data_IF_063801097263
#
_entry.id   IF_063801097263
#
_cell.length_a   1.000
_cell.length_b   1.000
_cell.length_c   1.000
_cell.angle_alpha   90.00
_cell.angle_beta   90.00
_cell.angle_gamma   90.00
#
_symmetry.space_group_name_H-M   'P 1'
#
loop_
_entity.id
_entity.type
_entity.pdbx_description
1 polymer ?
#
# COMPACT_ATOMS: atom_id res chain seq x y z
N UNK A 1 -14.87 -37.33 13.29
CA UNK A 1 -13.34 -38.02 14.28
C UNK A 1 -11.84 -37.64 12.79
N UNK A 2 -11.63 -36.32 12.83
CA UNK A 2 -10.27 -36.08 12.89
C UNK A 2 -9.34 -37.19 12.88
N UNK A 3 -8.79 -38.02 12.26
CA UNK A 3 -7.42 -38.46 12.65
C UNK A 3 -6.28 -37.63 12.86
N UNK A 4 -5.96 -37.49 13.84
CA UNK A 4 -4.84 -37.03 14.51
C UNK A 4 -3.35 -37.60 13.31
N UNK A 5 -3.22 -36.23 13.27
CA UNK A 5 -1.40 -36.62 12.06
C UNK A 5 -0.73 -37.45 12.66
N UNK A 6 -0.29 -38.71 11.87
CA UNK A 6 0.13 -39.52 12.13
C UNK A 6 1.50 -38.89 12.88
N UNK A 7 2.79 -39.21 13.60
CA UNK A 7 4.12 -38.56 13.69
C UNK A 7 4.89 -38.69 12.45
N UNK A 8 4.64 -39.59 12.00
CA UNK A 8 5.12 -39.89 10.67
C UNK A 8 5.09 -38.61 10.22
N UNK A 9 3.92 -38.28 9.63
CA UNK A 9 3.47 -37.31 8.36
C UNK A 9 3.49 -35.66 9.14
N UNK A 10 3.86 -35.36 10.61
CA UNK A 10 4.26 -34.85 10.90
C UNK A 10 5.76 -34.07 10.97
N UNK A 11 6.68 -34.95 11.10
CA UNK A 11 7.97 -35.15 11.12
C UNK A 11 8.21 -34.94 8.81
N UNK A 12 7.64 -35.39 8.65
CA UNK A 12 7.65 -35.29 7.06
C UNK A 12 7.23 -33.71 6.67
N UNK A 13 6.41 -33.32 7.22
CA UNK A 13 6.15 -31.75 6.86
C UNK A 13 7.61 -30.50 7.77
N UNK A 14 7.75 -31.82 8.82
CA UNK A 14 9.00 -30.77 9.40
C UNK A 14 10.09 -30.55 8.62
N UNK A 15 10.44 -31.51 7.77
CA UNK A 15 11.53 -31.69 6.80
C UNK A 15 11.65 -30.80 5.58
N UNK A 16 10.04 -31.31 5.71
CA UNK A 16 10.21 -29.96 3.98
C UNK A 16 10.07 -29.00 4.44
N UNK A 17 9.88 -28.49 5.60
CA UNK A 17 9.66 -26.71 5.83
C UNK A 17 11.26 -26.69 6.31
N UNK A 18 11.84 -27.30 6.79
CA UNK A 18 13.61 -26.68 7.13
C UNK A 18 14.00 -27.02 5.74
N UNK A 19 14.15 -28.06 4.78
CA UNK A 19 14.71 -28.10 3.26
C UNK A 19 14.07 -26.35 2.58
N UNK A 20 12.79 -26.23 2.61
CA UNK A 20 12.23 -25.09 2.06
C UNK A 20 13.36 -23.68 2.45
N UNK A 21 13.87 -23.82 3.87
CA UNK A 21 14.54 -22.64 4.78
C UNK A 21 15.73 -22.72 4.38
N UNK A 22 16.25 -23.45 4.16
CA UNK A 22 17.76 -23.80 3.92
C UNK A 22 17.54 -23.14 2.44
N UNK A 23 16.88 -23.65 1.53
CA UNK A 23 16.92 -23.45 -0.04
C UNK A 23 16.48 -21.84 0.00
N UNK A 24 15.87 -21.18 1.10
CA UNK A 24 15.78 -19.79 1.08
C UNK A 24 16.78 -18.92 1.66
N UNK A 25 17.33 -19.25 2.31
CA UNK A 25 19.14 -19.25 2.46
C UNK A 25 20.19 -18.93 1.96
N UNK A 26 20.20 -20.23 0.87
CA UNK A 26 20.70 -20.38 0.25
C UNK A 26 20.85 -19.55 -1.19
N UNK A 27 19.34 -18.95 -1.51
CA UNK A 27 19.06 -18.23 -2.66
C UNK A 27 19.51 -16.56 -1.97
N UNK A 28 19.24 -16.17 -0.90
CA UNK A 28 19.51 -14.85 -0.07
C UNK A 28 21.14 -14.78 -0.36
N UNK A 29 22.07 -15.91 0.18
CA UNK A 29 23.31 -15.66 -0.41
C UNK A 29 23.71 -15.89 -1.50
N UNK A 30 23.39 -16.07 -2.73
CA UNK A 30 23.64 -16.01 -3.76
C UNK A 30 23.47 -14.84 -4.18
N UNK A 31 22.23 -13.97 -3.78
CA UNK A 31 21.72 -12.72 -3.88
C UNK A 31 22.63 -11.27 -3.55
N UNK A 32 22.75 -12.18 -2.40
CA UNK A 32 23.76 -11.07 -1.42
C UNK A 32 25.46 -11.16 -2.10
N UNK A 33 25.58 -12.17 -2.28
CA UNK A 33 26.61 -12.14 -3.87
C UNK A 33 26.83 -11.39 -4.91
N UNK A 34 25.60 -11.22 -5.67
CA UNK A 34 25.48 -10.84 -6.50
C UNK A 34 25.08 -9.19 -6.26
N UNK A 35 24.39 -8.89 -4.96
CA UNK A 35 24.68 -7.30 -4.75
C UNK A 35 25.79 -6.66 -4.38
N UNK A 36 27.05 -7.39 -3.89
CA UNK A 36 28.03 -6.69 -3.13
C UNK A 36 28.87 -6.93 -4.80
N UNK A 37 28.70 -7.62 -5.66
CA UNK A 37 29.64 -7.74 -6.97
C UNK A 37 28.79 -6.39 -7.95
N UNK A 38 27.37 -5.71 -8.03
CA UNK A 38 27.27 -4.54 -8.14
C UNK A 38 27.20 -3.22 -7.47
N UNK A 39 27.75 -3.43 -6.33
CA UNK A 39 28.28 -1.76 -5.62
C UNK A 39 29.74 -1.93 -5.83
N UNK A 40 30.27 -2.86 -6.24
CA UNK A 40 31.71 -3.40 -6.66
C UNK A 40 32.04 -2.43 -8.06
N UNK A 41 31.26 -3.00 -9.22
CA UNK A 41 31.29 -2.63 -10.63
C UNK A 41 30.55 -0.60 -11.06
N UNK A 42 30.34 -0.35 -9.81
CA UNK A 42 29.62 0.90 -9.39
C UNK A 42 30.53 2.19 -9.38
N UNK A 43 30.52 2.74 -10.60
CA UNK A 43 31.47 3.75 -10.57
C UNK A 43 30.92 5.26 -9.77
N UNK A 44 29.51 5.32 -10.01
CA UNK A 44 29.19 7.01 -9.08
C UNK A 44 28.96 6.41 -7.77
N UNK A 45 29.18 7.06 -6.98
CA UNK A 45 29.40 7.45 -5.17
C UNK A 45 27.94 7.12 -4.79
N UNK A 46 27.03 7.95 -5.59
CA UNK A 46 25.75 8.43 -4.95
C UNK A 46 24.59 7.08 -4.99
N UNK A 47 25.22 6.53 -6.11
CA UNK A 47 24.76 5.24 -6.99
C UNK A 47 25.19 3.51 -6.01
N UNK A 48 26.74 4.06 -5.38
CA UNK A 48 27.03 3.26 -4.72
C UNK A 48 26.33 2.96 -3.31
N UNK A 49 25.99 4.15 -2.98
CA UNK A 49 25.51 4.17 -1.38
C UNK A 49 24.56 3.46 -1.69
N UNK A 50 23.32 3.75 -2.28
CA UNK A 50 22.24 2.98 -3.30
C UNK A 50 22.74 1.61 -2.83
N UNK A 51 22.97 0.89 -3.27
CA UNK A 51 23.20 0.07 -3.98
C UNK A 51 23.90 -0.70 -2.43
N UNK A 52 24.86 -0.34 -1.83
CA UNK A 52 25.11 -0.58 -0.57
C UNK A 52 23.93 -1.09 0.97
N UNK A 53 23.08 -0.01 0.25
CA UNK A 53 21.44 -0.03 1.70
C UNK A 53 20.97 -1.24 1.02
N UNK A 54 21.08 -1.80 -0.62
CA UNK A 54 20.30 -3.21 -1.35
C UNK A 54 20.96 -4.04 -0.40
N UNK A 55 22.68 -3.96 -0.29
CA UNK A 55 23.05 -4.91 0.39
C UNK A 55 23.10 -5.36 2.08
N UNK A 56 22.49 -4.06 2.42
CA UNK A 56 22.13 -4.37 3.97
C UNK A 56 20.77 -4.80 4.10
N UNK A 57 20.12 -4.93 3.24
CA UNK A 57 18.26 -5.34 3.36
C UNK A 57 18.61 -6.46 2.94
N UNK A 58 19.84 -7.40 2.10
CA UNK A 58 19.75 -8.65 1.73
C UNK A 58 20.25 -9.37 3.20
N UNK A 59 21.68 -8.72 3.44
CA UNK A 59 21.76 -9.06 4.78
C UNK A 59 21.03 -8.91 6.33
N UNK A 60 19.86 -8.12 6.15
CA UNK A 60 18.89 -8.41 7.16
C UNK A 60 17.90 -9.25 6.93
N UNK A 61 17.41 -9.29 5.87
CA UNK A 61 17.08 -10.73 5.79
C UNK A 61 17.45 -12.19 6.08
N UNK A 62 18.37 -12.16 5.34
CA UNK A 62 19.41 -13.39 5.30
C UNK A 62 19.53 -13.55 7.07
N UNK A 63 19.77 -12.48 7.50
CA UNK A 63 19.52 -12.91 8.98
C UNK A 63 18.55 -13.29 9.46
N UNK A 64 17.65 -12.40 9.34
CA UNK A 64 16.29 -12.86 9.89
C UNK A 64 15.74 -14.20 9.61
N UNK A 65 16.26 -14.92 8.45
CA UNK A 65 15.84 -16.29 7.71
C UNK A 65 16.69 -16.95 8.38
N UNK A 66 17.89 -16.67 8.59
CA UNK A 66 18.69 -17.92 9.52
C UNK A 66 18.01 -18.00 11.28
N UNK A 67 17.71 -16.74 11.92
CA UNK A 67 16.95 -16.84 12.94
C UNK A 67 15.48 -17.67 13.30
N UNK A 68 14.82 -17.54 12.19
CA UNK A 68 13.55 -18.34 11.64
C UNK A 68 14.09 -19.79 11.69
N UNK A 69 14.93 -19.96 10.71
CA UNK A 69 15.39 -21.44 10.63
C UNK A 69 15.85 -22.31 11.93
N UNK A 70 16.04 -21.69 13.01
CA UNK A 70 16.26 -22.56 14.00
C UNK A 70 15.16 -22.10 15.34
N UNK A 71 13.94 -22.06 14.70
CA UNK A 71 12.64 -21.78 15.46
C UNK A 71 11.49 -22.34 14.49
N UNK A 72 11.70 -22.77 13.69
CA UNK A 72 10.42 -22.73 12.68
C UNK A 72 9.74 -23.86 12.99
N UNK A 73 10.58 -24.91 12.97
CA UNK A 73 9.95 -26.09 13.99
C UNK A 73 8.93 -26.55 14.75
N UNK A 74 9.41 -25.11 15.56
CA UNK A 74 8.27 -25.48 17.22
C UNK A 74 7.40 -24.53 16.67
N UNK A 75 7.81 -23.09 16.26
CA UNK A 75 6.76 -22.12 15.92
C UNK A 75 5.47 -22.63 15.84
N UNK A 76 4.10 -22.08 16.33
CA UNK A 76 2.92 -22.27 15.84
C UNK A 76 2.54 -21.55 14.55
N UNK A 77 1.60 -21.85 13.36
CA UNK A 77 1.43 -21.19 12.97
C UNK A 77 0.16 -19.87 13.47
N UNK A 78 0.74 -18.67 12.59
CA UNK A 78 0.04 -17.38 13.01
C UNK A 78 -1.36 -17.71 12.68
N UNK A 79 -1.99 -17.45 13.34
CA UNK A 79 -3.70 -17.60 13.22
C UNK A 79 -3.60 -16.14 12.55
N UNK A 80 -4.32 -15.99 11.26
CA UNK A 80 -4.93 -14.93 10.74
C UNK A 80 -5.84 -14.07 11.25
N UNK A 81 -5.46 -12.91 11.40
CA UNK A 81 -6.53 -12.11 12.30
C UNK A 81 -7.18 -11.38 11.32
N UNK A 82 -8.43 -10.92 11.74
CA UNK A 82 -9.65 -10.04 11.06
C UNK A 82 -8.87 -8.27 11.55
N UNK A 83 -8.83 -7.59 10.10
CA UNK A 83 -9.10 -6.25 10.57
C UNK A 83 -9.87 -5.64 11.18
N UNK A 84 -9.73 -5.15 12.51
CA UNK A 84 -10.63 -4.09 13.21
C UNK A 84 -11.12 -3.01 12.21
N UNK A 85 -12.32 -2.95 12.50
CA UNK A 85 -13.16 -2.14 12.53
C UNK A 85 -14.07 -1.11 13.11
N UNK A 86 -14.14 -0.02 12.79
CA UNK A 86 -14.44 1.19 13.70
C UNK A 86 -14.95 2.06 13.15
N UNK A 87 -16.07 2.46 14.05
CA UNK A 87 -16.48 3.59 13.20
C UNK A 87 -16.30 5.05 13.42
N UNK A 88 -16.02 5.74 12.26
CA UNK A 88 -15.73 7.26 12.25
C UNK A 88 -16.18 8.11 13.15
N UNK A 89 -17.57 7.99 14.11
CA UNK A 89 -17.91 8.99 14.91
C UNK A 89 -17.13 8.82 16.31
N UNK A 90 -16.44 6.60 16.74
CA UNK A 90 -16.05 6.66 17.78
C UNK A 90 -14.57 6.58 17.97
N UNK A 91 -13.95 7.26 16.30
CA UNK A 91 -12.34 7.05 16.63
C UNK A 91 -11.71 8.31 16.31
N UNK A 92 -11.46 9.18 17.41
CA UNK A 92 -10.80 10.52 17.55
C UNK A 92 -9.22 10.39 16.66
N UNK A 93 -9.09 11.33 15.63
CA UNK A 93 -7.59 11.43 15.26
C UNK A 93 -5.99 10.95 16.20
N UNK A 94 -6.30 11.62 17.23
CA UNK A 94 -5.20 11.23 18.70
C UNK A 94 -5.76 9.36 18.62
N UNK A 95 -6.25 9.14 19.09
CA UNK A 95 -6.92 7.31 18.97
C UNK A 95 -6.53 6.51 17.49
N UNK A 96 -6.71 7.04 16.45
CA UNK A 96 -6.37 6.79 15.49
C UNK A 96 -4.64 6.48 15.22
N UNK A 97 -4.40 7.55 15.75
CA UNK A 97 -2.49 7.77 15.17
C UNK A 97 -1.98 6.81 16.60
N UNK A 98 -2.27 6.52 18.37
CA UNK A 98 -1.98 6.33 18.61
C UNK A 98 -1.81 4.72 18.88
N UNK A 99 -3.14 4.22 18.11
CA UNK A 99 -3.53 2.84 18.16
C UNK A 99 -3.53 1.74 17.05
N UNK A 100 -3.15 2.71 15.58
CA UNK A 100 -3.22 1.90 14.63
C UNK A 100 -2.24 2.37 13.77
N UNK A 101 -1.52 3.39 13.98
CA UNK A 101 -0.34 4.00 12.79
C UNK A 101 0.74 3.78 13.59
N UNK A 102 1.20 4.01 15.29
CA UNK A 102 2.04 4.08 16.41
C UNK A 102 2.21 2.73 16.19
N UNK A 103 1.28 1.69 15.94
CA UNK A 103 1.61 0.43 16.65
C UNK A 103 1.48 -0.67 15.17
N UNK A 104 1.51 0.10 14.18
CA UNK A 104 1.88 -0.80 12.62
C UNK A 104 0.85 -1.31 12.48
N UNK A 105 -0.72 -1.27 12.90
CA UNK A 105 -1.53 -2.04 12.67
C UNK A 105 -2.52 -2.00 11.70
N UNK A 106 -3.36 -2.59 10.50
CA UNK A 106 -4.10 -1.81 9.44
C UNK A 106 -5.70 -1.76 10.59
N UNK A 107 -6.44 -0.65 9.95
CA UNK A 107 -7.94 -0.89 10.58
C UNK A 107 -9.01 0.00 9.38
N UNK A 108 -10.17 -0.92 9.33
CA UNK A 108 -11.04 -0.53 8.62
C UNK A 108 -11.86 0.72 9.33
N UNK A 109 -11.96 1.79 8.93
CA UNK A 109 -12.64 3.07 9.68
C UNK A 109 -14.27 3.15 8.53
N UNK A 110 -15.54 2.84 9.16
CA UNK A 110 -16.86 2.89 9.00
C UNK A 110 -17.64 3.88 9.00
N UNK A 111 -18.77 4.38 8.34
CA UNK A 111 -19.35 5.69 8.74
C UNK A 111 -19.23 7.32 8.07
N UNK A 112 -18.13 6.97 7.00
CA UNK A 112 -17.88 7.98 5.95
C UNK A 112 -18.53 7.32 4.50
N UNK A 113 -19.44 6.32 4.54
CA UNK A 113 -19.90 6.59 2.80
C UNK A 113 -20.77 7.66 2.58
N UNK A 114 -21.43 8.20 3.05
CA UNK A 114 -21.97 9.96 2.70
C UNK A 114 -20.94 10.68 2.50
N UNK A 115 -20.03 10.45 2.66
CA UNK A 115 -19.08 11.78 3.00
C UNK A 115 -17.78 11.85 1.67
N UNK A 116 -17.43 10.62 1.43
CA UNK A 116 -16.23 10.19 0.25
C UNK A 116 -16.61 10.84 -0.71
N UNK A 117 -17.75 10.93 -1.40
CA UNK A 117 -17.68 11.90 -2.99
C UNK A 117 -19.02 12.50 -3.02
N UNK A 118 -18.92 13.39 -3.88
CA UNK A 118 -20.33 14.41 -3.67
C UNK A 118 -21.60 14.27 -4.19
N UNK A 119 -21.90 12.56 -4.23
CA UNK A 119 -22.64 12.13 -4.79
C UNK A 119 -23.75 11.46 -3.41
N UNK A 120 -22.62 12.07 -1.91
CA UNK A 120 -23.30 11.46 -0.91
C UNK A 120 -23.58 9.91 -0.48
N UNK A 121 -25.07 9.45 0.12
CA UNK A 121 -25.67 8.06 0.05
C UNK A 121 -25.76 7.82 -1.56
N UNK A 122 -25.79 8.25 -2.88
CA UNK A 122 -25.79 7.66 -3.81
C UNK A 122 -24.43 7.28 -4.33
N UNK A 123 -22.95 7.36 -3.92
CA UNK A 123 -22.02 7.44 -3.77
C UNK A 123 -21.19 5.79 -5.14
N UNK A 124 -22.03 5.05 -5.04
CA UNK A 124 -21.59 3.88 -5.03
C UNK A 124 -22.03 4.10 -6.75
N UNK A 125 -23.27 4.92 -6.75
CA UNK A 125 -23.64 5.03 -8.52
C UNK A 125 -22.68 5.57 -9.64
N UNK A 126 -21.92 6.35 -8.92
CA UNK A 126 -20.25 7.41 -9.29
C UNK A 126 -21.02 7.88 -10.24
N UNK A 127 -21.68 8.48 -9.97
CA UNK A 127 -22.45 10.14 -10.96
C UNK A 127 -21.00 11.06 -10.77
N UNK A 128 -20.50 11.37 -10.20
CA UNK A 128 -19.55 12.51 -9.96
C UNK A 128 -18.32 12.36 -10.73
N UNK A 129 -17.71 10.69 -10.93
CA UNK A 129 -16.89 10.11 -11.86
C UNK A 129 -17.22 10.67 -13.36
N UNK A 130 -18.79 10.26 -13.44
CA UNK A 130 -18.80 10.19 -15.03
C UNK A 130 -19.29 11.34 -15.28
N UNK A 131 -20.39 12.25 -15.02
CA UNK A 131 -20.11 13.27 -14.93
C UNK A 131 -19.21 14.66 -14.90
N UNK A 132 -17.96 14.21 -14.55
CA UNK A 132 -17.16 15.25 -14.05
C UNK A 132 -15.58 14.68 -14.86
N UNK A 133 -15.48 13.53 -15.17
CA UNK A 133 -14.13 12.60 -15.38
C UNK A 133 -14.60 11.92 -16.79
N UNK A 134 -15.65 11.61 -17.28
CA UNK A 134 -16.33 10.37 -18.32
C UNK A 134 -15.71 10.66 -19.71
N UNK A 135 -15.70 12.03 -20.05
CA UNK A 135 -14.78 12.10 -21.58
C UNK A 135 -13.34 12.60 -21.26
N UNK A 136 -12.83 12.11 -20.33
CA UNK A 136 -11.13 12.00 -20.25
C UNK A 136 -10.88 10.74 -20.64
N UNK A 137 -9.50 10.97 -21.32
CA UNK A 137 -8.54 10.15 -21.82
C UNK A 137 -7.90 9.39 -20.73
N UNK A 138 -7.57 8.00 -20.35
CA UNK A 138 -7.28 6.72 -19.34
C UNK A 138 -6.54 6.24 -19.90
N UNK A 139 -5.36 5.88 -19.03
CA UNK A 139 -4.74 4.75 -19.96
C UNK A 139 -4.87 3.51 -18.95
N UNK A 140 -5.39 2.60 -19.13
CA UNK A 140 -5.99 1.53 -19.27
C UNK A 140 -4.83 0.01 -19.41
N UNK A 141 -4.74 -1.14 -18.27
CA UNK A 141 -3.80 -2.07 -18.17
C UNK A 141 -5.02 -3.06 -18.41
N UNK A 142 -4.60 -4.19 -19.23
CA UNK A 142 -5.29 -5.44 -19.98
C UNK A 142 -4.38 -6.57 -19.14
N UNK A 143 -5.33 -7.52 -19.67
CA UNK A 143 -4.61 -8.79 -19.13
C UNK A 143 -4.12 -9.40 -17.94
N UNK A 144 -4.87 -8.74 -17.22
CA UNK A 144 -4.24 -9.14 -15.75
C UNK A 144 -2.71 -8.49 -15.73
N UNK A 145 -2.61 -7.29 -16.17
CA UNK A 145 -0.99 -7.17 -16.09
C UNK A 145 -0.03 -6.55 -14.92
N UNK A 146 -1.02 -6.87 -13.55
CA UNK A 146 -0.74 -6.45 -12.30
C UNK A 146 -0.66 -7.28 -11.55
N UNK A 147 -0.62 -8.91 -11.76
CA UNK A 147 -0.71 -10.24 -11.38
C UNK A 147 0.81 -10.77 -10.65
N UNK A 148 2.10 -9.83 -11.00
CA UNK A 148 3.20 -10.15 -10.48
C UNK A 148 3.99 -8.61 -10.70
N UNK A 149 4.50 -8.66 -9.48
CA UNK A 149 5.31 -7.55 -9.14
C UNK A 149 6.50 -7.32 -9.87
N UNK A 150 7.14 -8.40 -11.03
CA UNK A 150 8.56 -8.22 -11.57
C UNK A 150 7.84 -8.08 -12.90
N UNK A 151 7.02 -7.90 -13.79
CA UNK A 151 6.76 -7.56 -14.77
C UNK A 151 6.28 -6.12 -14.66
N UNK A 152 6.64 -5.34 -15.85
CA UNK A 152 6.51 -4.28 -15.91
C UNK A 152 5.45 -4.61 -17.23
N UNK A 153 4.51 -3.58 -16.89
CA UNK A 153 2.72 -3.68 -17.85
C UNK A 153 3.60 -3.35 -19.56
N UNK A 154 2.93 -4.76 -20.04
CA UNK A 154 3.28 -4.91 -21.47
C UNK A 154 2.43 -3.83 -22.45
N UNK A 155 1.23 -3.54 -22.12
CA UNK A 155 0.47 -2.49 -22.98
C UNK A 155 -0.61 -1.88 -22.24
N UNK A 156 -0.88 -0.57 -22.49
CA UNK A 156 -1.69 0.46 -21.76
C UNK A 156 -2.54 0.57 -22.87
N UNK A 157 -3.80 0.97 -22.89
CA UNK A 157 -5.03 1.44 -24.33
C UNK A 157 -5.28 3.05 -23.35
N UNK A 158 -5.48 3.59 -24.36
CA UNK A 158 -5.99 5.15 -23.92
C UNK A 158 -7.59 4.89 -24.24
N UNK A 159 -8.45 5.15 -23.30
CA UNK A 159 -9.93 5.34 -23.42
C UNK A 159 -10.72 6.23 -22.98
N UNK A 160 -12.37 6.47 -23.14
CA UNK A 160 -12.55 7.38 -22.49
C UNK A 160 -12.86 6.55 -21.14
N UNK A 161 -12.89 7.60 -19.93
CA UNK A 161 -12.91 7.07 -18.51
C UNK A 161 -14.79 6.53 -18.52
N UNK A 162 -15.46 6.99 -18.91
CA UNK A 162 -16.89 6.44 -19.27
C UNK A 162 -16.93 4.98 -19.59
N UNK A 163 -16.55 5.28 -20.43
CA UNK A 163 -16.39 3.76 -21.91
C UNK A 163 -16.16 2.65 -21.23
N UNK A 164 -14.95 2.91 -20.36
CA UNK A 164 -14.31 2.03 -19.42
C UNK A 164 -15.16 1.68 -18.41
N UNK A 165 -15.16 2.67 -17.54
CA UNK A 165 -16.44 2.33 -16.47
C UNK A 165 -17.64 1.22 -16.67
N UNK A 166 -18.54 1.46 -18.03
CA UNK A 166 -19.57 1.06 -18.16
C UNK A 166 -19.24 -0.47 -18.86
N UNK A 167 -17.93 -1.04 -19.44
CA UNK A 167 -17.66 -2.11 -19.91
C UNK A 167 -17.70 -2.94 -19.11
N UNK A 168 -16.36 -2.30 -17.94
CA UNK A 168 -15.85 -2.82 -16.27
C UNK A 168 -17.38 -2.89 -15.82
N UNK A 169 -18.25 -2.21 -15.19
CA UNK A 169 -19.79 -2.59 -14.61
C UNK A 169 -20.64 -3.34 -15.29
N UNK A 170 -20.39 -4.09 -16.59
CA UNK A 170 -21.34 -4.87 -17.29
C UNK A 170 -20.30 -6.27 -17.67
N UNK A 171 -19.47 -6.19 -17.17
CA UNK A 171 -18.30 -7.34 -17.42
C UNK A 171 -18.05 -7.68 -18.68
N UNK A 172 -17.59 -6.73 -19.25
CA UNK A 172 -17.58 -6.67 -20.84
C UNK A 172 -16.36 -6.50 -21.01
N UNK A 173 -14.83 -6.22 -19.85
CA UNK A 173 -13.63 -6.24 -20.06
C UNK A 173 -12.98 -6.61 -19.09
N UNK A 174 -13.21 -7.67 -19.37
CA UNK A 174 -12.59 -9.03 -17.94
C UNK A 174 -10.90 -8.49 -18.12
N UNK A 175 -9.82 -8.65 -16.72
CA UNK A 175 -8.54 -8.17 -16.89
C UNK A 175 -8.03 -6.75 -16.98
N UNK A 176 -9.32 -5.86 -16.92
CA UNK A 176 -8.82 -4.92 -17.57
C UNK A 176 -8.97 -3.47 -16.22
N UNK A 177 -8.21 -2.93 -16.10
CA UNK A 177 -7.59 -2.16 -14.93
C UNK A 177 -6.85 -1.01 -15.46
N UNK A 178 -7.66 0.27 -14.71
CA UNK A 178 -7.29 1.56 -14.41
C UNK A 178 -6.76 2.09 -12.88
N UNK A 179 -5.34 1.57 -13.50
CA UNK A 179 -4.39 1.27 -12.36
C UNK A 179 -4.08 2.73 -11.96
N UNK A 180 -3.93 2.81 -10.19
CA UNK A 180 -2.97 4.28 -10.03
C UNK A 180 -3.42 5.64 -10.63
N UNK A 181 -4.69 6.03 -10.91
CA UNK A 181 -4.34 7.19 -12.03
C UNK A 181 -4.70 8.57 -11.34
N UNK A 182 -3.66 9.07 -10.87
CA UNK A 182 -3.59 10.20 -10.42
C UNK A 182 -4.26 11.36 -10.82
N UNK A 183 -5.66 11.42 -9.38
CA UNK A 183 -6.58 12.77 -9.60
C UNK A 183 -6.26 14.09 -10.35
N UNK A 184 -5.05 14.79 -8.85
CA UNK A 184 -4.86 15.67 -9.11
C UNK A 184 -4.17 16.31 -10.64
N UNK A 185 -3.44 15.14 -11.22
CA UNK A 185 -2.62 15.58 -12.36
C UNK A 185 -3.75 15.01 -13.61
N UNK A 186 -4.41 13.73 -13.40
CA UNK A 186 -4.67 13.53 -14.93
C UNK A 186 -6.34 13.93 -14.75
N UNK A 187 -7.24 13.86 -13.61
CA UNK A 187 -8.67 13.94 -13.53
C UNK A 187 -8.65 15.06 -12.78
N UNK A 188 -7.85 16.68 -13.19
CA UNK A 188 -8.02 17.66 -11.65
C UNK A 188 -9.56 18.19 -11.36
N UNK A 189 -10.41 17.92 -12.25
CA UNK A 189 -12.16 18.16 -12.27
C UNK A 189 -12.73 17.29 -10.80
N UNK A 190 -12.63 16.30 -10.86
CA UNK A 190 -12.26 15.40 -10.03
C UNK A 190 -12.21 15.62 -8.27
N UNK A 191 -10.61 16.73 -8.17
CA UNK A 191 -10.74 16.97 -6.98
C UNK A 191 -11.62 17.71 -6.03
N UNK A 192 -12.44 18.31 -6.22
CA UNK A 192 -14.15 19.15 -5.82
C UNK A 192 -14.70 18.15 -5.54
N UNK A 193 -14.75 16.82 -6.06
CA UNK A 193 -15.79 15.92 -5.61
C UNK A 193 -15.38 15.05 -4.66
N UNK A 194 -14.35 13.96 -4.75
CA UNK A 194 -13.52 13.23 -3.49
C UNK A 194 -13.35 13.87 -2.25
N UNK A 195 -13.51 13.58 -1.63
CA UNK A 195 -13.19 13.84 0.10
C UNK A 195 -12.19 13.01 0.60
N UNK A 196 -11.22 13.61 1.22
CA UNK A 196 -9.91 12.81 2.08
C UNK A 196 -10.52 12.95 3.28
N UNK A 197 -10.65 11.12 4.04
CA UNK A 197 -11.17 11.17 5.62
C UNK A 197 -9.39 12.20 5.94
N UNK A 198 -10.14 12.76 7.22
CA UNK A 198 -8.63 13.43 7.99
C UNK A 198 -7.58 12.97 8.35
N UNK A 199 -8.15 11.46 8.96
CA UNK A 199 -7.09 10.68 9.58
C UNK A 199 -6.34 10.69 8.72
N UNK A 200 -5.90 10.93 7.04
CA UNK A 200 -4.59 11.36 6.30
C UNK A 200 -4.49 12.55 5.90
N UNK A 201 -4.85 13.52 6.32
CA UNK A 201 -4.94 14.54 6.15
C UNK A 201 -3.85 15.52 6.58
N UNK A 202 -3.42 14.65 7.62
CA UNK A 202 -1.86 14.97 8.18
C UNK A 202 -0.53 14.64 7.33
N UNK A 203 -0.51 14.37 6.27
CA UNK A 203 0.18 13.71 5.02
C UNK A 203 1.29 14.82 4.59
N UNK A 204 2.57 14.76 5.57
CA UNK A 204 3.98 16.10 5.13
C UNK A 204 4.02 15.87 3.74
N UNK A 205 3.92 15.11 3.03
CA UNK A 205 4.22 15.26 1.36
C UNK A 205 3.18 16.05 0.48
N UNK A 206 1.78 16.10 1.31
CA UNK A 206 1.23 17.37 1.35
C UNK A 206 1.30 18.95 1.41
N UNK A 207 2.44 18.85 2.52
CA UNK A 207 2.42 20.29 3.10
C UNK A 207 3.73 20.46 3.05
N UNK A 208 4.60 20.49 2.07
CA UNK A 208 5.79 20.80 2.25
C UNK A 208 5.98 22.57 1.24
N UNK A 209 6.86 24.00 1.62
CA UNK A 209 6.81 24.85 0.91
C UNK A 209 7.09 24.32 -0.79
N UNK A 210 7.61 23.74 -1.26
CA UNK A 210 8.53 23.24 -2.76
C UNK A 210 7.49 22.22 -3.69
N UNK A 211 7.37 22.46 -4.35
CA UNK A 211 6.44 21.47 -5.42
C UNK A 211 7.55 20.30 -5.77
N UNK A 212 7.45 19.16 -5.54
CA UNK A 212 8.20 17.85 -5.51
C UNK A 212 7.32 16.55 -6.44
N UNK A 213 7.81 15.54 -6.59
CA UNK A 213 7.11 14.28 -7.68
C UNK A 213 6.28 14.13 -7.03
N UNK A 214 5.94 14.14 -5.70
CA UNK A 214 4.32 13.53 -4.99
C UNK A 214 3.68 14.71 -4.60
N UNK A 215 3.69 15.77 -4.97
CA UNK A 215 3.26 17.04 -4.62
C UNK A 215 1.36 17.04 -5.17
N UNK A 216 1.38 16.44 -6.41
CA UNK A 216 0.06 15.81 -7.00
C UNK A 216 -0.06 14.46 -7.21
N UNK A 217 0.67 13.43 -6.90
CA UNK A 217 0.33 11.91 -7.49
C UNK A 217 -0.45 11.12 -6.96
N UNK A 218 -1.11 12.13 -5.88
CA UNK A 218 -2.10 11.39 -4.71
C UNK A 218 -3.06 12.31 -4.47
N UNK A 219 -4.59 11.88 -4.31
CA UNK A 219 -5.03 10.43 -4.54
C UNK A 219 -4.80 9.71 -5.79
N UNK A 220 -4.65 8.91 -5.85
CA UNK A 220 -5.35 8.01 -7.35
C UNK A 220 -6.89 7.11 -7.35
N UNK A 221 -7.03 7.37 -8.62
CA UNK A 221 -8.22 6.58 -8.78
C UNK A 221 -8.12 5.45 -9.22
N UNK A 222 -8.85 4.47 -8.91
CA UNK A 222 -9.03 2.77 -9.04
C UNK A 222 -10.67 2.47 -9.81
N UNK A 223 -10.39 2.02 -10.76
CA UNK A 223 -11.23 1.30 -12.06
C UNK A 223 -11.10 0.26 -12.43
N UNK A 224 -11.62 -0.96 -11.84
CA UNK A 224 -11.48 -2.64 -11.91
C UNK A 224 -12.21 -3.17 -12.48
N UNK A 225 -12.07 -4.29 -13.11
CA UNK A 225 -12.81 -5.00 -14.19
C UNK A 225 -12.38 -6.47 -12.53
N UNK A 226 -13.94 -7.22 -12.37
CA UNK A 226 -13.74 -8.48 -11.50
C UNK A 226 -12.53 -9.18 -11.72
N UNK A 227 -12.32 -9.79 -10.66
CA UNK A 227 -10.75 -10.96 -10.86
C UNK A 227 -9.74 -10.06 -11.02
N UNK A 228 -9.84 -8.87 -11.20
CA UNK A 228 -7.97 -7.91 -11.53
C UNK A 228 -7.12 -8.20 -9.98
N UNK A 229 -6.32 -8.38 -10.16
CA UNK A 229 -5.25 -8.02 -8.82
C UNK A 229 -4.61 -7.49 -9.15
N UNK A 230 -3.81 -6.96 -7.73
CA UNK A 230 -2.62 -6.43 -7.45
C UNK A 230 -1.88 -7.11 -6.44
N UNK A 231 -0.39 -7.53 -6.91
CA UNK A 231 -0.15 -8.42 -6.55
C UNK A 231 0.82 -7.80 -5.28
N UNK A 232 1.56 -9.16 -4.35
CA UNK A 232 2.03 -8.87 -3.22
C UNK A 232 3.14 -7.53 -3.43
N UNK A 233 2.70 -6.79 -2.71
CA UNK A 233 4.37 -5.70 -2.84
C UNK A 233 4.09 -5.03 -1.41
N UNK A 234 5.72 -3.86 -1.39
CA UNK A 234 5.73 -3.07 -0.29
C UNK A 234 5.71 -1.48 -1.23
N UNK A 235 5.00 -0.75 -0.49
CA UNK A 235 5.08 0.61 -1.08
C UNK A 235 6.54 1.64 -1.11
N UNK A 236 6.62 2.10 -2.32
CA UNK A 236 7.65 3.32 -1.34
C UNK A 236 7.85 3.88 -0.07
N UNK A 237 9.22 4.24 -0.42
CA UNK A 237 9.77 4.64 0.70
C UNK A 237 9.22 4.61 1.73
N UNK A 238 8.53 3.03 2.22
CA UNK A 238 7.61 2.85 3.39
C UNK A 238 6.83 3.59 3.89
N UNK A 239 5.68 4.31 2.82
CA UNK A 239 4.78 5.06 2.67
C UNK A 239 3.46 4.40 3.74
N UNK A 240 2.76 4.93 4.52
CA UNK A 240 1.54 4.27 5.15
C UNK A 240 0.64 5.03 3.72
N UNK A 241 -0.46 4.09 3.87
CA UNK A 241 -1.82 3.72 2.79
C UNK A 241 -2.54 4.36 3.35
N UNK A 242 -3.95 5.01 2.55
CA UNK A 242 -5.46 4.58 2.84
C UNK A 242 -5.90 4.27 1.25
N UNK A 243 -6.89 3.22 1.67
CA UNK A 243 -7.87 2.99 0.06
C UNK A 243 -9.36 3.43 0.55
N UNK A 244 -10.48 3.95 0.05
CA UNK A 244 -11.43 4.54 0.16
C UNK A 244 -12.05 3.66 -0.71
N UNK A 245 -12.92 2.41 -0.49
CA UNK A 245 -14.12 2.15 -1.29
C UNK A 245 -14.83 2.46 -1.64
N UNK A 246 -15.18 3.08 -3.11
CA UNK A 246 -16.62 3.70 -3.30
C UNK A 246 -17.78 2.61 -3.97
N UNK A 247 -17.00 2.02 -4.81
CA UNK A 247 -18.29 0.99 -5.00
C UNK A 247 -17.88 -0.61 -5.72
N UNK A 248 -18.33 -1.72 -4.73
CA UNK A 248 -18.38 -3.58 -5.00
C UNK A 248 -16.78 -3.41 -3.82
N UNK A 249 -16.58 -4.29 -4.07
CA UNK A 249 -15.43 -4.99 -2.73
C UNK A 249 -14.53 -5.69 -3.21
N UNK A 250 -12.98 -4.89 -2.42
CA UNK A 250 -11.91 -5.52 -2.51
C UNK A 250 -11.33 -6.51 -1.38
N UNK A 251 -11.27 -7.74 -1.53
CA UNK A 251 -10.04 -8.70 -0.82
C UNK A 251 -8.61 -8.21 -0.15
N UNK A 252 -8.30 -7.57 0.57
CA UNK A 252 -7.01 -7.36 1.51
C UNK A 252 -6.17 -8.20 1.44
N UNK A 253 -5.31 -8.59 1.83
CA UNK A 253 -4.20 -9.36 2.51
C UNK A 253 -3.28 -8.52 2.95
N UNK A 254 -2.65 -8.33 4.27
CA UNK A 254 -1.99 -7.25 5.06
C UNK A 254 -1.16 -8.26 5.71
N UNK A 255 0.20 -8.15 5.28
CA UNK A 255 1.10 -8.49 6.52
C UNK A 255 2.10 -7.75 7.38
N UNK A 256 2.48 -8.20 9.01
CA UNK A 256 3.25 -6.84 9.18
C UNK A 256 4.80 -6.77 8.86
N UNK A 257 5.10 -5.44 8.98
CA UNK A 257 6.48 -5.33 8.45
C UNK A 257 7.76 -6.20 8.46
N UNK A 258 7.57 -6.14 9.83
CA UNK A 258 8.65 -6.80 10.71
C UNK A 258 9.13 -8.93 10.08
N UNK A 259 7.81 -9.38 9.36
CA UNK A 259 7.68 -10.32 9.07
C UNK A 259 7.66 -10.74 7.45
N UNK A 260 7.80 -9.34 7.07
CA UNK A 260 8.59 -9.75 5.52
C UNK A 260 9.35 -10.77 5.20
N UNK A 261 10.33 -11.66 5.92
CA UNK A 261 11.52 -12.26 5.72
C UNK A 261 10.39 -13.68 5.94
N UNK A 262 9.71 -14.19 6.31
CA UNK A 262 8.70 -15.24 5.69
C UNK A 262 8.11 -15.45 4.44
N UNK A 263 8.10 -14.36 3.64
CA UNK A 263 7.46 -13.86 2.20
C UNK A 263 8.12 -13.60 0.96
N UNK A 264 9.48 -14.12 1.44
CA UNK A 264 10.99 -14.77 0.55
C UNK A 264 11.00 -13.36 -0.73
N UNK A 265 11.45 -12.42 0.33
CA UNK A 265 11.79 -11.08 -0.39
C UNK A 265 12.71 -10.94 -1.37
N UNK A 266 12.79 -10.17 -2.01
CA UNK A 266 13.88 -10.04 -3.38
C UNK A 266 14.16 -8.74 -3.91
N UNK A 267 15.57 -8.51 -3.56
CA UNK A 267 16.21 -7.18 -4.11
C UNK A 267 16.82 -7.15 -5.28
N UNK A 268 17.07 -8.21 -6.37
CA UNK A 268 17.43 -8.91 -7.46
C UNK A 268 17.46 -7.50 -8.49
N UNK A 269 15.95 -6.61 -8.20
CA UNK A 269 15.65 -5.93 -9.28
C UNK A 269 16.49 -4.63 -9.07
N UNK A 270 17.23 -4.12 -7.90
CA UNK A 270 17.80 -3.30 -7.83
C UNK A 270 17.21 -2.10 -7.35
N UNK A 271 16.26 -2.49 -6.27
CA UNK A 271 15.22 -1.51 -5.93
C UNK A 271 15.19 -1.26 -4.46
N UNK A 272 14.71 -0.59 -3.54
CA UNK A 272 15.01 -0.17 -2.43
C UNK A 272 14.04 -1.32 -1.46
N UNK A 273 12.32 -1.45 -2.21
CA UNK A 273 11.07 -2.25 -2.18
C UNK A 273 11.75 -3.73 -2.27
N UNK A 274 11.60 -4.62 -1.76
CA UNK A 274 11.68 -6.03 -2.25
C UNK A 274 10.98 -6.42 -2.90
N UNK A 275 10.94 -7.08 -4.28
CA UNK A 275 10.12 -7.69 -4.94
C UNK A 275 9.54 -9.15 -4.42
N UNK A 276 8.41 -9.49 -4.50
CA UNK A 276 7.77 -10.55 -3.31
C UNK A 276 6.61 -11.67 -4.53
N UNK A 277 7.05 -12.91 -4.03
CA UNK A 277 6.03 -14.01 -5.11
C UNK A 277 4.86 -13.57 -4.37
N UNK A 278 3.59 -13.81 -5.99
CA UNK A 278 2.42 -13.60 -5.94
C UNK A 278 1.48 -14.33 -4.55
N UNK A 279 0.46 -14.06 -4.11
CA UNK A 279 -0.11 -14.59 -3.51
C UNK A 279 -0.87 -15.91 -3.88
N UNK A 280 -1.49 -16.23 -5.50
CA UNK A 280 -1.49 -17.23 -5.70
C UNK A 280 -0.76 -18.71 -5.61
N UNK A 281 0.66 -18.35 -5.21
CA UNK A 281 1.47 -19.01 -4.96
C UNK A 281 1.22 -19.62 -3.66
N UNK A 282 0.44 -19.21 -3.20
CA UNK A 282 0.57 -19.46 -0.99
C UNK A 282 -0.33 -21.30 -1.21
N UNK A 283 -0.88 -21.46 -2.30
CA UNK A 283 -1.50 -22.80 -2.12
C UNK A 283 -0.05 -24.04 -2.52
N UNK A 284 0.97 -23.75 -3.19
CA UNK A 284 2.42 -24.51 -3.39
C UNK A 284 3.16 -24.29 -2.22
N UNK A 285 4.27 -25.49 -2.70
CA UNK A 285 4.98 -25.60 -1.15
C UNK A 285 6.41 -24.31 -1.64
N UNK A 286 6.38 -23.25 -2.06
CA UNK A 286 6.98 -21.89 -1.85
C UNK A 286 7.17 -21.05 -0.90
N UNK A 287 5.42 -20.67 -0.67
CA UNK A 287 5.77 -19.98 0.16
C UNK A 287 5.10 -20.90 1.90
N UNK A 288 5.78 -21.66 2.07
CA UNK A 288 5.44 -22.53 3.11
C UNK A 288 5.42 -22.03 4.53
N UNK A 289 6.34 -20.95 4.37
CA UNK A 289 7.00 -20.08 5.83
C UNK A 289 5.66 -19.08 6.11
N UNK A 290 4.74 -17.98 5.02
CA UNK A 290 4.06 -17.24 5.23
C UNK A 290 2.96 -17.22 5.91
N UNK A 291 2.58 -18.58 6.39
CA UNK A 291 1.77 -19.19 7.51
C UNK A 291 1.71 -19.08 9.03
N UNK A 292 3.20 -18.19 9.12
CA UNK A 292 4.31 -17.56 10.19
C UNK A 292 4.29 -16.61 10.41
N UNK A 293 3.62 -15.52 9.50
CA UNK A 293 3.73 -14.05 9.11
C UNK A 293 2.63 -13.26 9.97
N UNK A 294 2.25 -12.85 10.90
CA UNK A 294 1.12 -11.69 11.50
C UNK A 294 0.79 -11.45 9.83
N UNK A 295 -0.70 -11.50 9.58
CA UNK A 295 -1.58 -11.29 8.34
C UNK A 295 -3.24 -11.23 9.30
N UNK A 296 -3.40 -9.86 7.89
CA UNK A 296 -4.22 -9.64 8.53
C UNK A 296 -5.40 -9.66 6.97
N UNK A 297 -6.92 -10.52 6.67
CA UNK A 297 -7.21 -10.55 5.90
C UNK A 297 -8.33 -9.74 6.52
N UNK A 298 -9.11 -9.02 5.02
CA UNK A 298 -10.71 -8.51 5.03
C UNK A 298 -10.98 -7.73 3.59
N UNK A 299 -12.32 -8.40 3.48
CA UNK A 299 -13.04 -7.75 2.56
C UNK A 299 -13.66 -6.30 2.82
N UNK A 300 -12.99 -5.22 2.57
CA UNK A 300 -13.29 -3.81 1.94
C UNK A 300 -14.88 -3.82 1.00
N UNK A 301 -15.40 -3.23 1.69
CA UNK A 301 -16.73 -2.97 1.30
C UNK A 301 -17.51 -1.52 0.37
N UNK A 302 -18.43 -1.30 -0.41
CA UNK A 302 -18.53 0.29 -0.25
C UNK A 302 -18.72 1.18 1.26
N UNK A 303 -18.06 2.48 0.81
CA UNK A 303 -18.40 3.17 1.80
C UNK A 303 -16.66 3.32 2.86
N UNK A 304 -16.43 1.56 3.01
CA UNK A 304 -15.27 1.79 3.83
C UNK A 304 -14.25 2.22 3.66
N UNK A 305 -13.00 2.56 4.22
CA UNK A 305 -12.06 3.29 4.71
C UNK A 305 -11.00 2.51 5.41
N UNK A 306 -9.81 1.85 4.33
CA UNK A 306 -8.73 1.04 4.50
C UNK A 306 -7.52 2.17 5.16
N UNK A 307 -7.03 1.66 6.33
CA UNK A 307 -5.40 2.05 6.48
C UNK A 307 -4.72 0.88 6.54
N UNK A 308 -3.60 1.54 5.74
CA UNK A 308 -2.42 0.45 5.47
C UNK A 308 -1.15 0.44 6.26
N UNK A 309 -0.20 -0.01 7.42
CA UNK A 309 0.97 0.65 7.94
C UNK A 309 2.16 0.83 6.48
N UNK A 310 3.11 1.68 6.75
CA UNK A 310 3.72 2.14 5.94
C UNK A 310 5.03 0.36 6.23
N UNK A 311 5.39 0.32 5.30
CA UNK A 311 6.54 -0.90 4.84
C UNK A 311 5.37 -2.27 4.83
N UNK A 312 4.24 -2.13 5.04
CA UNK A 312 3.36 -3.17 4.94
C UNK A 312 3.35 -4.16 3.90
N UNK A 313 4.18 -5.41 3.90
CA UNK A 313 3.70 -6.45 2.47
C UNK A 313 1.98 -6.41 2.66
N UNK A 314 1.39 -6.07 1.03
CA UNK A 314 -0.04 -6.22 1.03
C UNK A 314 -0.29 -6.55 -0.20
N UNK A 315 -1.69 -7.42 -0.84
CA UNK A 315 -2.11 -7.96 -2.02
C UNK A 315 -3.63 -7.63 -1.93
N UNK A 316 -4.09 -7.33 -3.19
CA UNK A 316 -5.54 -7.10 -3.56
C UNK A 316 -5.85 -8.07 -4.50
N UNK A 317 -6.93 -8.56 -4.01
CA UNK A 317 -8.10 -9.04 -4.90
C UNK A 317 -9.48 -8.16 -5.37
N UNK A 318 -9.61 -7.94 -6.57
CA UNK A 318 -11.11 -6.90 -6.78
C UNK A 318 -11.95 -8.24 -6.58
N UNK A 319 -13.11 -8.76 -5.95
CA UNK A 319 -14.18 -9.40 -5.95
C UNK A 319 -15.10 -9.61 -6.74
N UNK A 320 -15.65 -7.97 -7.35
CA UNK A 320 -16.44 -7.74 -7.93
C UNK A 320 -15.77 -6.48 -8.65
N UNK A 321 -16.37 -6.18 -9.60
CA UNK A 321 -16.39 -4.79 -10.70
C UNK A 321 -15.98 -3.09 -9.31
N UNK A 322 -14.92 -2.48 -9.40
CA UNK A 322 -14.46 -2.16 -8.40
C UNK A 322 -14.23 -0.48 -8.61
N UNK A 323 -14.65 0.57 -8.03
CA UNK A 323 -14.52 2.18 -8.05
C UNK A 323 -13.68 2.19 -6.47
N UNK A 324 -12.60 2.94 -6.21
CA UNK A 324 -12.38 3.26 -5.28
C UNK A 324 -10.86 4.42 -5.46
N UNK A 325 -10.51 5.11 -4.31
CA UNK A 325 -9.83 5.83 -4.56
C UNK A 325 -8.76 5.93 -3.17
N UNK A 326 -7.26 6.42 -3.50
CA UNK A 326 -6.29 5.97 -2.05
C UNK A 326 -5.02 6.82 -2.52
N UNK A 327 -4.43 6.63 -1.28
CA UNK A 327 -3.33 7.69 -1.47
C UNK A 327 -1.94 6.82 -0.59
N UNK A 328 -0.89 7.28 -0.83
CA UNK A 328 0.23 7.32 0.11
C UNK A 328 0.70 8.31 1.19
N UNK A 329 1.02 8.33 2.06
CA UNK A 329 1.49 9.76 3.30
C UNK A 329 2.16 9.23 3.81
N UNK A 330 2.86 10.13 4.32
CA UNK A 330 4.02 10.54 5.50
C UNK A 330 3.65 11.17 6.50
N UNK A 331 4.01 10.82 7.90
CA UNK A 331 3.64 11.61 8.72
C UNK A 331 4.63 11.35 10.00
N UNK A 332 4.54 11.93 11.16
CA UNK A 332 5.73 11.53 12.69
C UNK A 332 6.12 10.43 12.87
N UNK A 333 5.48 8.97 12.05
CA UNK A 333 5.70 7.62 12.81
C UNK A 333 6.68 6.91 11.60
N UNK A 334 6.56 7.90 10.18
CA UNK A 334 7.49 7.28 8.98
C UNK A 334 8.30 7.81 8.68
N UNK A 335 8.27 9.40 8.57
CA UNK A 335 9.31 10.49 8.10
C UNK A 335 10.63 9.96 7.80
N UNK A 336 10.99 9.25 8.98
CA UNK A 336 12.71 8.99 9.15
C UNK A 336 13.17 8.47 8.23
N UNK A 337 12.29 7.14 8.11
CA UNK A 337 12.56 6.06 6.77
C UNK A 337 12.35 6.28 5.63
N UNK A 338 11.03 7.29 5.21
CA UNK A 338 10.84 7.69 4.00
C UNK A 338 11.98 8.54 3.82
N UNK A 339 12.67 9.69 5.12
CA UNK A 339 13.80 10.48 4.23
C UNK A 339 15.09 9.48 3.53
N UNK A 340 15.71 8.77 4.32
CA UNK A 340 16.28 7.58 4.16
C UNK A 340 16.30 6.61 3.26
N UNK A 341 15.39 6.11 2.56
CA UNK A 341 14.79 6.06 1.34
C UNK A 341 15.09 6.92 0.11
N UNK A 342 14.21 8.02 0.39
CA UNK A 342 14.14 9.31 -0.53
C UNK A 342 15.20 9.82 -0.98
N UNK A 343 16.67 10.37 0.33
CA UNK A 343 17.56 10.68 -0.22
C UNK A 343 18.18 9.60 -1.40
N UNK A 344 17.77 8.32 -0.79
CA UNK A 344 19.23 7.17 -1.49
C UNK A 344 18.15 7.09 -2.42
N UNK A 345 17.29 7.41 -3.13
CA UNK A 345 16.51 6.99 -4.56
C UNK A 345 17.21 8.69 -5.09
N UNK A 346 17.33 9.87 -4.46
CA UNK A 346 17.68 10.87 -5.08
C UNK A 346 19.06 10.73 -5.70
N UNK A 347 19.94 9.79 -4.78
CA UNK A 347 21.82 9.71 -5.46
C UNK A 347 21.41 8.81 -6.43
N UNK A 348 20.46 8.01 -6.72
CA UNK A 348 20.18 6.74 -7.52
C UNK A 348 20.05 7.46 -8.74
N UNK A 349 18.78 8.30 -9.00
CA UNK A 349 17.64 8.71 -9.60
C UNK A 349 17.73 9.53 -10.22
N UNK A 350 18.48 10.73 -9.62
CA UNK A 350 19.03 11.97 -9.37
C UNK A 350 17.84 13.01 -9.11
N UNK A 351 17.95 14.54 -9.66
CA UNK A 351 17.50 16.05 -9.21
C UNK A 351 16.13 15.90 -8.92
N UNK A 352 15.04 15.49 -9.32
CA UNK A 352 14.33 15.26 -9.47
C UNK A 352 13.78 14.50 -7.72
N UNK A 353 14.37 13.18 -7.50
CA UNK A 353 14.20 12.66 -6.36
C UNK A 353 14.70 13.29 -5.38
N UNK A 354 16.01 13.54 -5.90
CA UNK A 354 16.71 14.52 -4.52
C UNK A 354 15.66 15.59 -4.36
N UNK A 355 15.11 16.41 -4.77
CA UNK A 355 14.39 17.72 -4.44
C UNK A 355 13.20 17.25 -3.33
N UNK A 356 12.54 15.75 -4.05
CA UNK A 356 11.57 15.18 -2.98
C UNK A 356 12.30 15.64 -1.62
N UNK A 357 13.41 14.57 -1.23
CA UNK A 357 13.82 14.43 0.04
C UNK A 357 14.05 15.73 0.55
N UNK A 358 14.42 16.82 -0.14
CA UNK A 358 14.68 18.24 0.05
C UNK A 358 13.24 19.11 0.54
N UNK A 359 12.24 19.16 -0.22
CA UNK A 359 11.06 19.43 0.05
C UNK A 359 10.74 18.72 1.74
N UNK A 360 10.46 17.90 1.54
CA UNK A 360 10.28 16.72 3.21
C UNK A 360 11.09 17.46 4.11
N UNK A 361 12.45 17.37 4.23
CA UNK A 361 13.71 16.97 5.25
C UNK A 361 13.54 18.83 5.58
N UNK A 362 13.23 19.62 4.88
CA UNK A 362 12.33 20.89 5.51
C UNK A 362 10.97 21.16 6.71
N UNK A 363 10.48 19.89 6.46
CA UNK A 363 8.75 19.89 7.31
C UNK A 363 9.03 20.27 8.72
N UNK A 364 9.35 21.43 9.47
CA UNK A 364 8.88 21.26 10.98
C UNK A 364 7.77 20.82 11.24
N UNK A 365 7.52 20.02 12.09
CA UNK A 365 6.41 19.56 12.18
C UNK A 365 5.82 19.50 14.03
N UNK A 366 4.27 19.80 14.37
CA UNK A 366 4.02 20.39 15.65
C UNK A 366 3.21 18.70 15.93
N UNK A 367 3.69 17.97 17.16
CA UNK A 367 2.68 17.19 17.17
C UNK A 367 1.63 16.66 18.22
N UNK A 368 1.34 18.08 17.99
CA UNK A 368 0.17 18.06 18.23
C UNK A 368 -1.06 18.98 17.52
N UNK A 369 -0.30 19.03 16.43
CA UNK A 369 -1.08 19.29 15.01
C UNK A 369 -2.00 17.98 14.15
N UNK A 370 -3.53 18.44 14.74
CA UNK A 370 -4.50 16.97 14.28
C UNK A 370 -4.83 15.91 14.87
N UNK A 371 -4.00 16.00 15.97
CA UNK A 371 -3.42 15.39 17.57
C UNK A 371 -5.19 15.35 17.98
N UNK A 372 -6.26 15.29 17.40
CA UNK A 372 -7.61 15.70 18.65
C UNK A 372 -8.05 14.47 19.33
N UNK A 373 -8.81 14.70 20.62
CA UNK A 373 -8.85 13.67 21.57
C UNK A 373 -10.49 13.75 21.04
N UNK A 374 -11.37 14.25 20.48
CA UNK A 374 -12.36 14.85 20.53
C UNK A 374 -13.15 14.03 19.15
N UNK A 375 -14.14 13.32 19.75
CA UNK A 375 -14.86 12.58 18.57
C UNK A 375 -16.12 13.23 17.67
N UNK A 376 -16.74 13.68 16.79
CA UNK A 376 -17.71 14.05 15.97
C UNK A 376 -18.60 13.06 15.78
N UNK A 377 -20.18 13.34 15.80
CA UNK A 377 -21.41 13.20 15.18
C UNK A 377 -21.59 13.54 13.85
N UNK A 378 -21.23 14.36 13.49
CA UNK A 378 -20.74 15.03 12.32
C UNK A 378 -19.66 14.39 11.12
N UNK A 379 -20.32 13.53 10.56
CA UNK A 379 -19.41 12.93 9.40
C UNK A 379 -18.49 13.91 8.48
N UNK A 380 -19.32 14.99 8.25
CA UNK A 380 -18.95 15.73 7.12
C UNK A 380 -17.77 16.48 7.65
N UNK A 381 -17.42 17.26 8.74
CA UNK A 381 -15.98 17.26 9.96
C UNK A 381 -15.12 16.22 9.42
N UNK A 382 -14.95 15.14 9.33
CA UNK A 382 -14.02 13.91 9.04
C UNK A 382 -13.42 13.75 7.77
N UNK A 383 -14.18 14.87 6.79
CA UNK A 383 -13.27 14.91 5.42
C UNK A 383 -13.58 15.97 5.16
N UNK A 384 -12.35 16.39 4.11
CA UNK A 384 -11.89 17.29 3.38
C UNK A 384 -11.66 17.53 2.01
N UNK A 385 -11.89 18.31 1.19
CA UNK A 385 -12.05 17.88 0.41
C UNK A 385 -10.40 18.04 -0.93
N UNK A 386 -10.42 17.44 -1.87
CA UNK A 386 -9.30 17.01 -1.98
C UNK A 386 -8.58 18.09 -2.60
N UNK A 387 -8.81 18.95 -3.48
CA UNK A 387 -8.31 20.46 -3.57
C UNK A 387 -8.00 20.96 -2.29
N UNK A 388 -8.21 20.92 -0.88
CA UNK A 388 -8.04 21.18 0.11
C UNK A 388 -7.05 20.60 0.79
N UNK A 389 -6.61 19.09 0.12
CA UNK A 389 -5.53 18.09 0.79
C UNK A 389 -4.34 18.25 0.10
N UNK A 390 -4.42 18.36 -1.29
CA UNK A 390 -3.31 18.87 -2.19
C UNK A 390 -2.88 20.39 -1.65
N UNK A 391 -1.63 20.56 -1.59
CA UNK A 391 -0.69 21.82 -0.79
C UNK A 391 -1.09 21.93 0.59
N UNK A 392 -1.87 21.12 1.13
CA UNK A 392 -1.66 21.11 2.93
C UNK A 392 -2.67 21.61 3.97
N UNK A 393 -3.30 22.48 2.62
CA UNK A 393 -4.66 23.35 3.43
C UNK A 393 -4.93 22.27 4.34
N UNK A 394 -5.71 21.67 4.21
CA UNK A 394 -6.27 20.82 5.05
C UNK A 394 -5.68 20.35 6.42
N UNK A 395 -4.29 20.28 6.67
CA UNK A 395 -3.52 19.66 7.58
C UNK A 395 -3.95 20.93 9.04
N UNK A 396 -4.31 22.27 8.22
CA UNK A 396 -4.26 23.30 9.43
C UNK A 396 -5.84 23.60 9.52
N UNK A 397 -6.74 23.16 8.89
CA UNK A 397 -8.32 23.45 9.13
C UNK A 397 -8.55 22.98 10.31
N UNK A 398 -9.16 24.20 11.35
CA UNK A 398 -9.93 23.64 12.52
C UNK A 398 -11.04 22.73 12.08
N UNK A 399 -11.22 21.41 13.45
CA UNK A 399 -12.36 20.24 13.41
C UNK A 399 -13.84 21.07 13.70
N UNK A 400 -14.19 22.42 13.68
CA UNK A 400 -15.06 22.91 14.08
C UNK A 400 -15.95 23.55 12.79
N UNK A 401 -15.39 23.55 11.56
CA UNK A 401 -16.13 23.97 10.27
C UNK A 401 -17.18 23.19 10.12
N UNK A 402 -18.30 23.61 10.95
CA UNK A 402 -19.74 23.32 10.25
C UNK A 402 -20.16 23.73 9.25
#
# INVERSE_FOLDING_TARGET
>A
VESEPTDAHARARARALVACMEAEIARLVDELAYARAAVESEPDAGKREYREEIVRRVEAALDKCRKISETVTTKAATTTMAVRRVHASTLSLAAFRREYVATDIPVVITGLEDELTEDGADGEKCAWLLERGGTKKVAVTRNDAHVKSELSCASADVVDLSEHFHAVMRDESPGSYLYDCSIPLKLPSLGECVRIPRYFAHDYAQQTMRLHAFSRSWPSLFVAAKDTRSSLHVDQWQGHFFMAQVRGTKRWTVFHRDDTAYLQPSWRRGTLDPALPALSTFDDTRMAFAKYARRWDVDLGPGEVLFVPGGAPHAVHNIDATVAFAGNFIDETNIDRALFDLRLMGLNQGAAMMATFGALDEVEFDPTLGAFEDTTTNMRNLVVRCDEYIGGAAASLPFTRG
#
